data_IF_100181408807
#
_entry.id   IF_100181408807
#
_cell.length_a   1.000
_cell.length_b   1.000
_cell.length_c   1.000
_cell.angle_alpha   90.00
_cell.angle_beta   90.00
_cell.angle_gamma   90.00
#
_symmetry.space_group_name_H-M   'P 1'
#
loop_
_entity.id
_entity.type
_entity.pdbx_description
1 polymer ?
#
# COMPACT_ATOMS: atom_id res chain seq x y z
N UNK A 1 -24.60 -5.73 3.09
CA UNK A 1 -24.29 -4.08 2.16
C UNK A 1 -24.18 -4.16 0.71
N UNK A 2 -23.22 -4.87 0.24
CA UNK A 2 -23.22 -4.48 -1.64
C UNK A 2 -24.65 -5.31 -2.50
N UNK A 3 -24.74 -6.04 -2.03
CA UNK A 3 -26.31 -6.59 -2.38
C UNK A 3 -27.53 -5.63 -2.41
N UNK A 4 -27.45 -5.12 -1.28
CA UNK A 4 -28.47 -3.53 -1.58
C UNK A 4 -28.25 -2.84 -2.38
N UNK A 5 -27.34 -2.17 -2.55
CA UNK A 5 -26.78 -1.59 -3.43
C UNK A 5 -26.92 -1.71 -4.75
N UNK A 6 -26.42 -3.00 -5.17
CA UNK A 6 -27.04 -3.53 -6.34
C UNK A 6 -28.10 -3.65 -6.71
N UNK A 7 -28.81 -4.26 -5.98
CA UNK A 7 -30.26 -4.36 -5.83
C UNK A 7 -31.10 -2.67 -6.61
N UNK A 8 -30.61 -1.56 -5.86
CA UNK A 8 -30.67 -0.30 -5.88
C UNK A 8 -30.50 0.10 -7.22
N UNK A 9 -29.36 -0.17 -7.62
CA UNK A 9 -28.88 -0.05 -9.12
C UNK A 9 -29.67 -0.76 -10.39
N UNK A 10 -30.25 -1.66 -10.07
CA UNK A 10 -30.83 -2.70 -10.78
C UNK A 10 -31.91 -1.96 -11.16
N UNK A 11 -32.96 -1.75 -10.38
CA UNK A 11 -34.06 -1.07 -9.78
C UNK A 11 -33.80 0.54 -10.55
N UNK A 12 -32.67 1.21 -10.44
CA UNK A 12 -32.85 2.29 -11.08
C UNK A 12 -32.38 2.26 -12.30
N UNK A 13 -31.45 1.19 -13.26
CA UNK A 13 -31.28 0.79 -14.38
C UNK A 13 -30.17 1.37 -14.62
N UNK A 14 -29.54 2.36 -13.46
CA UNK A 14 -27.91 2.96 -13.88
C UNK A 14 -27.13 2.43 -13.03
N UNK A 15 -25.57 3.20 -13.58
CA UNK A 15 -24.66 2.96 -12.59
C UNK A 15 -23.57 1.71 -12.72
N UNK A 16 -22.52 1.34 -12.74
CA UNK A 16 -21.63 0.20 -12.33
C UNK A 16 -20.95 0.23 -11.50
N UNK A 17 -21.44 -0.98 -10.61
CA UNK A 17 -20.26 -1.54 -9.68
C UNK A 17 -18.72 -2.01 -9.90
N UNK A 18 -18.17 -1.27 -9.08
CA UNK A 18 -16.17 -1.80 -8.93
C UNK A 18 -15.94 -2.01 -7.83
N UNK A 19 -15.21 -3.27 -7.97
CA UNK A 19 -14.46 -3.52 -6.77
C UNK A 19 -13.63 -4.10 -7.02
N UNK A 20 -12.38 -3.99 -5.86
CA UNK A 20 -11.23 -4.49 -5.90
C UNK A 20 -10.51 -5.65 -5.83
N UNK A 21 -9.77 -6.37 -6.52
CA UNK A 21 -9.40 -8.05 -6.61
C UNK A 21 -8.43 -8.61 -6.14
N UNK A 22 -8.55 -8.16 -5.30
CA UNK A 22 -7.74 -8.71 -3.94
C UNK A 22 -8.48 -9.70 -2.91
N UNK A 23 -9.10 -10.86 -3.33
CA UNK A 23 -9.24 -12.02 -2.79
C UNK A 23 -8.70 -13.21 -2.29
N UNK A 24 -8.76 -13.62 -1.12
CA UNK A 24 -7.53 -15.10 -1.00
C UNK A 24 -8.45 -16.14 -0.73
N UNK A 25 -9.88 -15.94 -0.95
CA UNK A 25 -10.67 -16.70 -0.84
C UNK A 25 -11.65 -16.84 -2.00
N UNK A 26 -11.55 -17.94 -2.55
CA UNK A 26 -13.18 -18.26 -3.51
C UNK A 26 -14.62 -17.82 -2.99
N UNK A 27 -14.86 -17.66 -1.63
CA UNK A 27 -16.06 -17.93 -1.07
C UNK A 27 -16.06 -16.03 -1.41
N UNK A 28 -14.94 -15.38 -1.41
CA UNK A 28 -15.32 -13.80 -1.95
C UNK A 28 -15.86 -13.39 -3.05
N UNK A 29 -15.48 -14.23 -4.10
CA UNK A 29 -15.71 -14.09 -5.48
C UNK A 29 -17.27 -14.16 -5.56
N UNK A 30 -17.83 -15.30 -4.67
CA UNK A 30 -19.12 -15.32 -5.20
C UNK A 30 -20.18 -14.33 -4.74
N UNK A 31 -20.03 -13.49 -3.72
CA UNK A 31 -20.79 -12.07 -3.84
C UNK A 31 -20.87 -11.03 -4.76
N UNK A 32 -19.70 -10.61 -5.64
CA UNK A 32 -19.58 -10.20 -7.01
C UNK A 32 -20.33 -10.65 -7.83
N UNK A 33 -20.27 -12.17 -8.19
CA UNK A 33 -21.01 -12.56 -9.20
C UNK A 33 -22.48 -12.36 -8.64
N UNK A 34 -22.96 -12.38 -7.43
CA UNK A 34 -24.40 -12.44 -6.98
C UNK A 34 -24.68 -10.89 -7.28
N UNK A 35 -24.02 -10.20 -6.62
CA UNK A 35 -23.83 -8.53 -6.92
C UNK A 35 -24.63 -8.46 -8.72
N UNK A 36 -23.43 -8.74 -9.72
CA UNK A 36 -23.97 -8.72 -11.07
C UNK A 36 -25.51 -9.64 -11.39
N UNK A 37 -25.67 -10.49 -10.81
CA UNK A 37 -26.97 -11.25 -10.96
C UNK A 37 -27.94 -10.33 -10.70
N UNK A 38 -28.43 -10.16 -9.16
CA UNK A 38 -29.26 -9.10 -8.77
C UNK A 38 -29.55 -7.61 -9.39
N UNK A 39 -28.28 -7.29 -9.68
CA UNK A 39 -28.24 -5.79 -10.36
C UNK A 39 -28.60 -5.66 -11.77
N UNK A 40 -28.51 -7.10 -12.64
CA UNK A 40 -28.46 -6.83 -13.94
C UNK A 40 -27.53 -5.98 -14.59
N UNK A 41 -26.66 -4.65 -13.87
CA UNK A 41 -25.96 -4.03 -14.24
C UNK A 41 -24.04 -4.44 -14.47
N UNK A 42 -23.88 -3.51 -15.46
CA UNK A 42 -21.68 -3.84 -15.54
C UNK A 42 -21.31 -3.73 -13.75
N UNK A 43 -20.49 -5.13 -13.69
CA UNK A 43 -19.50 -5.24 -12.54
C UNK A 43 -17.95 -4.92 -13.07
N UNK A 44 -17.27 -4.46 -12.70
CA UNK A 44 -16.07 -4.36 -13.04
C UNK A 44 -15.32 -4.65 -11.31
N UNK A 45 -13.67 -5.45 -11.81
CA UNK A 45 -13.41 -5.82 -10.87
C UNK A 45 -11.60 -5.08 -11.37
N UNK A 46 -11.42 -4.49 -10.72
CA UNK A 46 -9.38 -4.32 -10.56
C UNK A 46 -8.22 -5.15 -10.69
N UNK A 47 -8.07 -5.57 -11.70
CA UNK A 47 -7.16 -6.81 -11.46
C UNK A 47 -5.40 -5.67 -11.12
N UNK A 48 -5.18 -6.64 -10.48
CA UNK A 48 -3.47 -5.94 -10.00
C UNK A 48 -2.79 -7.15 -9.59
N UNK A 49 -1.48 -6.43 -9.88
CA UNK A 49 -0.52 -8.41 -9.54
C UNK A 49 -0.29 -8.12 -7.60
N UNK A 50 -0.49 -8.34 -6.89
CA UNK A 50 -0.04 -8.42 -5.65
C UNK A 50 1.18 -9.36 -5.07
N UNK A 51 2.71 -8.39 -4.76
CA UNK A 51 3.70 -9.22 -4.45
C UNK A 51 3.74 -10.71 -4.14
N UNK A 52 3.22 -10.40 -2.72
CA UNK A 52 2.94 -12.22 -2.30
C UNK A 52 2.27 -13.05 -2.58
N UNK A 53 1.19 -13.12 -3.85
CA UNK A 53 0.46 -13.26 -4.71
C UNK A 53 0.66 -13.02 -5.90
N UNK A 54 1.95 -13.51 -7.38
CA UNK A 54 1.99 -13.01 -8.37
C UNK A 54 1.06 -13.56 -9.11
N UNK A 55 0.01 -14.88 -8.84
CA UNK A 55 -0.29 -15.41 -9.98
C UNK A 55 -2.26 -14.90 -9.39
N UNK A 56 -2.03 -14.31 -8.73
CA UNK A 56 -3.74 -14.00 -7.87
C UNK A 56 -4.99 -13.27 -9.14
N UNK A 57 -3.72 -12.35 -10.09
CA UNK A 57 -4.82 -11.74 -10.73
C UNK A 57 -4.88 -12.79 -11.85
N UNK A 58 -4.36 -13.65 -12.24
CA UNK A 58 -4.89 -14.61 -13.12
C UNK A 58 -5.86 -15.46 -12.89
N UNK A 59 -5.51 -15.60 -11.56
CA UNK A 59 -7.22 -16.53 -10.91
C UNK A 59 -8.61 -15.71 -10.77
N UNK A 60 -8.26 -14.23 -10.46
CA UNK A 60 -9.23 -13.56 -10.42
C UNK A 60 -10.02 -13.28 -11.95
N UNK A 61 -8.75 -13.23 -12.99
CA UNK A 61 -9.01 -13.58 -14.29
C UNK A 61 -10.20 -14.40 -14.63
N UNK A 62 -10.10 -15.50 -14.25
CA UNK A 62 -10.30 -17.03 -14.92
C UNK A 62 -11.79 -17.57 -14.45
N UNK A 63 -12.03 -16.63 -12.72
CA UNK A 63 -13.22 -15.94 -12.18
C UNK A 63 -14.38 -15.42 -13.33
N UNK A 64 -13.62 -14.30 -13.83
CA UNK A 64 -14.54 -13.44 -14.44
C UNK A 64 -14.75 -14.20 -16.04
N UNK A 65 -13.92 -14.60 -16.21
CA UNK A 65 -14.31 -15.49 -17.69
C UNK A 65 -15.40 -16.80 -17.45
N UNK A 66 -15.25 -17.34 -16.52
CA UNK A 66 -16.35 -17.99 -16.21
C UNK A 66 -17.98 -17.64 -15.65
N UNK A 67 -17.72 -16.42 -15.27
CA UNK A 67 -18.95 -15.48 -14.80
C UNK A 67 -19.85 -14.92 -16.10
N UNK A 68 -18.55 -14.43 -17.58
CA UNK A 68 -18.96 -13.98 -18.50
C UNK A 68 -19.60 -15.37 -18.88
N UNK A 69 -18.92 -16.00 -19.42
CA UNK A 69 -19.80 -17.50 -20.41
C UNK A 69 -21.09 -18.08 -19.40
N UNK A 70 -20.77 -17.54 -18.06
CA UNK A 70 -22.37 -18.00 -17.88
C UNK A 70 -23.36 -16.77 -17.80
N UNK A 71 -23.38 -15.78 -18.68
CA UNK A 71 -23.94 -14.91 -19.25
C UNK A 71 -24.06 -13.59 -18.41
N UNK A 72 -23.01 -12.98 -17.14
CA UNK A 72 -23.03 -12.17 -16.55
C UNK A 72 -22.22 -11.42 -16.90
N UNK A 73 -22.74 -9.83 -16.68
CA UNK A 73 -22.11 -8.60 -17.33
C UNK A 73 -20.94 -8.31 -16.15
N UNK A 74 -20.00 -8.90 -16.44
CA UNK A 74 -18.57 -8.98 -15.38
C UNK A 74 -17.44 -8.84 -15.80
N UNK A 75 -16.45 -7.11 -15.93
CA UNK A 75 -15.27 -7.24 -16.64
C UNK A 75 -13.91 -6.93 -15.88
N UNK A 76 -12.69 -7.77 -15.79
CA UNK A 76 -11.69 -7.09 -15.36
C UNK A 76 -11.63 -5.79 -15.44
N UNK A 77 -10.67 -4.96 -15.46
CA UNK A 77 -10.31 -3.42 -15.16
C UNK A 77 -8.76 -3.84 -15.18
N UNK A 78 -7.61 -3.04 -15.61
CA UNK A 78 -6.49 -2.59 -15.57
C UNK A 78 -5.95 -1.10 -15.69
N UNK A 79 -5.41 -0.54 -14.44
CA UNK A 79 -5.12 0.30 -14.27
C UNK A 79 -3.59 0.82 -15.03
N UNK A 80 -3.73 1.87 -15.53
CA UNK A 80 -2.21 2.48 -16.63
C UNK A 80 -1.64 2.60 -15.57
N UNK A 81 -1.58 2.88 -14.11
CA UNK A 81 -0.27 2.71 -13.36
C UNK A 81 -0.77 1.67 -12.37
N UNK A 82 0.52 1.66 -11.39
CA UNK A 82 0.31 1.07 -10.13
C UNK A 82 -0.66 1.15 -9.11
N UNK A 83 -1.42 0.41 -8.20
CA UNK A 83 -1.74 1.33 -7.13
C UNK A 83 -0.95 1.11 -5.81
N UNK A 84 -0.48 2.38 -5.35
CA UNK A 84 0.45 2.77 -5.09
C UNK A 84 -0.14 3.38 -3.68
N UNK A 85 0.17 3.51 -2.34
CA UNK A 85 0.30 3.98 -1.01
C UNK A 85 0.93 4.66 -0.56
N UNK A 86 0.64 6.28 -0.39
CA UNK A 86 1.91 7.33 -0.04
C UNK A 86 1.85 7.54 1.36
N UNK A 87 3.21 7.28 1.79
CA UNK A 87 3.98 7.41 2.76
C UNK A 87 4.59 8.82 3.39
N UNK A 88 4.16 9.75 4.77
CA UNK A 88 4.62 11.08 4.95
C UNK A 88 4.15 11.14 6.47
N UNK A 89 5.09 12.07 6.57
CA UNK A 89 5.36 12.71 7.92
C UNK A 89 3.84 13.37 8.86
N UNK A 90 2.83 13.60 7.67
CA UNK A 90 1.48 14.37 7.81
C UNK A 90 0.40 13.14 7.67
N UNK A 91 0.50 12.29 6.89
CA UNK A 91 0.06 10.84 6.96
C UNK A 91 -0.59 9.86 7.47
N UNK A 92 -1.47 9.37 7.81
CA UNK A 92 -1.49 8.38 8.51
C UNK A 92 -0.62 6.94 8.36
N UNK A 93 0.19 7.24 8.01
CA UNK A 93 1.04 6.12 7.53
C UNK A 93 2.84 6.51 6.93
N UNK A 94 3.62 6.37 8.60
CA UNK A 94 5.30 6.39 8.02
C UNK A 94 5.88 5.51 8.81
N UNK A 95 6.99 5.35 7.71
CA UNK A 95 8.25 4.53 8.68
C UNK A 95 8.16 4.07 9.91
N UNK A 96 8.13 5.90 10.59
CA UNK A 96 8.16 6.03 12.61
C UNK A 96 7.09 5.15 13.23
N UNK A 97 5.78 4.78 12.77
CA UNK A 97 4.32 5.21 13.45
C UNK A 97 4.91 4.56 14.54
N UNK A 98 5.22 3.07 14.29
CA UNK A 98 5.16 2.13 15.16
C UNK A 98 6.76 2.19 16.29
N UNK A 99 7.23 2.93 15.72
CA UNK A 99 8.36 3.18 16.67
C UNK A 99 8.50 3.93 18.41
N UNK A 100 8.98 3.46 18.72
CA UNK A 100 8.86 3.92 20.77
C UNK A 100 8.64 5.01 20.99
N UNK A 101 10.42 5.18 20.68
CA UNK A 101 10.92 6.64 20.20
C UNK A 101 9.95 7.95 19.64
N UNK A 102 9.32 7.87 18.69
CA UNK A 102 8.06 8.30 17.77
C UNK A 102 6.66 8.34 18.75
N UNK A 103 6.41 8.32 19.71
CA UNK A 103 5.11 8.06 20.31
C UNK A 103 4.87 9.15 21.19
N UNK A 104 6.31 10.35 21.45
CA UNK A 104 6.00 11.38 21.77
C UNK A 104 5.47 12.61 20.94
N UNK A 105 5.66 12.46 19.76
CA UNK A 105 5.59 13.19 18.65
C UNK A 105 4.45 12.82 17.80
N UNK A 106 3.71 11.91 17.91
CA UNK A 106 2.47 11.71 17.09
C UNK A 106 1.33 12.77 17.19
N UNK A 107 1.06 12.95 18.63
CA UNK A 107 -0.15 14.12 18.65
C UNK A 107 0.59 15.79 18.56
N UNK A 108 2.02 15.85 18.61
CA UNK A 108 2.19 17.28 18.14
C UNK A 108 2.10 18.05 16.71
N UNK A 109 2.00 19.12 16.71
CA UNK A 109 1.82 19.59 15.15
C UNK A 109 2.59 19.36 14.34
N UNK A 110 2.73 19.24 13.05
CA UNK A 110 3.50 18.62 11.61
C UNK A 110 5.27 19.57 12.05
N UNK A 111 5.10 20.82 12.18
CA UNK A 111 6.17 21.73 12.62
C UNK A 111 7.00 21.13 13.70
N UNK A 112 6.14 21.15 14.77
CA UNK A 112 7.12 20.94 15.93
C UNK A 112 7.81 19.35 16.24
N UNK A 113 7.00 18.22 15.05
CA UNK A 113 7.49 17.19 14.41
C UNK A 113 8.69 17.43 14.12
N UNK A 114 8.17 17.79 13.05
CA UNK A 114 9.67 18.16 12.09
C UNK A 114 11.10 18.77 12.68
N UNK A 115 10.76 19.61 13.05
CA UNK A 115 11.84 20.24 14.49
C UNK A 115 12.72 19.36 15.25
N UNK A 116 11.51 18.87 16.00
CA UNK A 116 12.35 17.47 16.83
C UNK A 116 13.34 16.41 15.62
N UNK A 117 12.26 15.87 14.63
CA UNK A 117 13.42 15.53 13.94
C UNK A 117 14.21 15.53 13.46
N UNK A 118 14.48 16.30 13.28
CA UNK A 118 15.68 17.54 12.71
C UNK A 118 16.82 17.82 13.71
N UNK A 119 16.56 18.11 14.84
CA UNK A 119 17.80 19.14 15.81
C UNK A 119 17.74 18.07 16.71
N UNK A 120 16.71 16.94 17.69
CA UNK A 120 17.24 16.22 18.27
C UNK A 120 17.93 15.30 18.01
N UNK A 121 19.24 14.62 18.05
CA UNK A 121 20.33 13.78 17.71
C UNK A 121 19.90 12.39 18.80
N UNK A 122 19.45 12.33 19.65
CA UNK A 122 19.42 11.05 20.19
C UNK A 122 17.72 10.57 20.13
N UNK A 123 17.02 11.46 19.98
CA UNK A 123 15.81 10.85 19.30
C UNK A 123 15.84 10.02 18.18
N UNK A 124 16.72 10.67 17.39
CA UNK A 124 17.19 10.18 15.48
C UNK A 124 17.75 8.74 15.50
N UNK A 125 18.62 8.74 16.68
CA UNK A 125 19.47 7.42 16.89
C UNK A 125 18.63 6.26 18.20
N UNK A 126 17.72 7.16 18.83
CA UNK A 126 16.88 6.24 19.43
C UNK A 126 15.55 5.35 18.39
N UNK A 127 15.44 6.27 17.33
CA UNK A 127 14.57 5.81 16.23
C UNK A 127 15.26 4.94 15.06
N UNK A 128 16.43 5.12 15.01
CA UNK A 128 17.54 4.00 14.12
C UNK A 128 18.17 3.11 14.83
N UNK A 129 18.55 2.94 16.11
CA UNK A 129 18.24 1.62 17.28
C UNK A 129 17.28 0.88 17.65
N UNK A 130 16.27 1.54 17.16
CA UNK A 130 15.17 0.74 17.65
C UNK A 130 14.27 -0.69 16.53
N UNK A 131 15.12 -0.47 15.42
CA UNK A 131 14.93 -1.57 14.11
C UNK A 131 16.45 -2.04 13.64
N UNK A 132 16.74 -2.95 14.05
CA UNK A 132 18.22 -3.69 13.81
C UNK A 132 18.23 -4.94 12.59
N UNK A 133 16.97 -5.01 12.51
CA UNK A 133 17.02 -5.94 11.14
C UNK A 133 17.23 -6.13 10.26
N UNK A 134 18.19 -6.53 9.27
CA UNK A 134 18.13 -5.77 7.76
C UNK A 134 17.14 -5.86 6.58
N UNK A 135 16.94 -5.41 6.18
CA UNK A 135 16.27 -5.19 5.39
C UNK A 135 15.65 -6.14 3.81
N UNK A 136 14.96 -6.77 4.11
CA UNK A 136 14.67 -8.31 3.34
C UNK A 136 13.98 -8.65 2.47
N UNK A 137 13.18 -8.76 1.49
CA UNK A 137 12.99 -8.84 0.67
C UNK A 137 11.33 -9.84 1.44
N UNK A 138 10.22 -9.48 1.92
CA UNK A 138 8.99 -10.37 3.14
C UNK A 138 8.64 -10.96 1.57
N UNK A 139 8.47 -12.29 1.63
CA UNK A 139 7.29 -13.31 1.42
C UNK A 139 6.68 -13.94 2.76
N UNK A 140 5.27 -13.88 2.67
CA UNK A 140 4.36 -14.78 3.05
C UNK A 140 4.66 -16.41 3.44
N UNK A 141 4.93 -16.83 4.44
CA UNK A 141 5.42 -18.06 4.87
C UNK A 141 3.98 -18.45 5.74
N UNK A 142 3.73 -19.54 6.02
CA UNK A 142 2.37 -20.27 6.48
C UNK A 142 1.79 -19.58 7.89
N UNK A 143 3.45 -18.85 8.87
CA UNK A 143 3.34 -18.77 10.39
C UNK A 143 2.65 -17.21 10.45
N UNK A 144 1.92 -16.31 9.63
CA UNK A 144 1.48 -15.53 9.77
C UNK A 144 0.90 -14.64 11.27
N UNK A 145 0.75 -13.04 11.20
CA UNK A 145 0.84 -12.89 13.12
C UNK A 145 1.24 -13.27 13.86
N UNK A 146 3.03 -13.13 13.81
CA UNK A 146 3.86 -13.20 15.03
C UNK A 146 4.36 -11.20 14.89
N UNK A 147 4.81 -10.86 16.36
CA UNK A 147 5.69 -9.11 16.24
C UNK A 147 6.38 -9.19 15.35
N UNK A 148 7.45 -10.57 14.86
CA UNK A 148 8.04 -10.52 13.92
C UNK A 148 7.22 -10.29 12.47
N UNK A 149 6.62 -10.95 12.14
CA UNK A 149 6.23 -10.69 11.20
C UNK A 149 5.97 -9.20 10.70
N UNK A 150 5.37 -8.32 11.47
CA UNK A 150 5.40 -7.03 11.57
C UNK A 150 6.28 -6.40 11.00
N UNK A 151 7.28 -6.47 11.90
CA UNK A 151 8.64 -5.70 11.79
C UNK A 151 9.04 -6.13 10.41
N UNK A 152 9.19 -7.60 9.95
CA UNK A 152 9.68 -7.73 8.53
C UNK A 152 8.49 -7.22 7.41
N UNK A 153 7.28 -6.92 7.73
CA UNK A 153 6.49 -6.39 6.87
C UNK A 153 6.85 -4.90 6.68
N UNK A 154 7.29 -3.88 7.86
CA UNK A 154 7.91 -2.68 8.01
C UNK A 154 9.12 -2.76 7.34
N UNK A 155 9.92 -3.39 7.14
CA UNK A 155 11.42 -3.91 6.29
C UNK A 155 11.08 -3.89 5.08
N UNK A 156 9.83 -4.52 4.46
CA UNK A 156 9.81 -4.59 3.41
C UNK A 156 9.16 -3.48 2.87
N UNK A 157 8.27 -3.06 3.41
CA UNK A 157 7.54 -1.86 2.79
C UNK A 157 9.11 -0.64 2.75
N UNK A 158 9.90 -0.46 3.69
CA UNK A 158 10.85 0.47 3.63
C UNK A 158 12.20 0.22 2.61
N UNK A 159 12.16 -0.89 2.16
CA UNK A 159 12.93 -1.40 1.02
C UNK A 159 12.43 -1.30 -0.05
N UNK A 160 11.01 -0.89 -0.12
CA UNK A 160 10.33 -0.52 -1.37
C UNK A 160 9.72 0.87 -1.41
N UNK A 161 10.07 1.80 -0.75
CA UNK A 161 9.90 3.29 -0.52
C UNK A 161 10.59 4.07 -1.70
N UNK A 162 10.17 5.14 -2.19
CA UNK A 162 10.57 5.24 -3.21
C UNK A 162 9.82 6.72 -2.94
N UNK A 163 10.89 7.99 -3.21
CA UNK A 163 11.14 9.58 -3.20
C UNK A 163 9.72 9.83 -3.94
N UNK A 164 9.07 10.43 -3.82
CA UNK A 164 7.79 10.81 -4.91
C UNK A 164 8.18 12.01 -5.42
N UNK A 165 8.59 12.79 -6.08
CA UNK A 165 9.08 14.23 -6.73
C UNK A 165 7.44 14.50 -6.87
N UNK A 166 7.49 15.90 -6.40
CA UNK A 166 5.84 16.56 -6.15
C UNK A 166 6.01 17.13 -7.70
N UNK A 167 7.03 18.01 -8.16
CA UNK A 167 6.97 18.46 -9.73
C UNK A 167 7.14 17.90 -10.39
N UNK A 168 7.72 16.59 -10.68
CA UNK A 168 7.58 14.99 -11.52
C UNK A 168 7.30 13.82 -11.19
N UNK A 169 6.10 13.24 -10.59
CA UNK A 169 5.87 12.54 -9.88
C UNK A 169 6.26 11.05 -10.82
N UNK A 170 7.05 10.39 -10.54
CA UNK A 170 7.42 8.74 -11.07
C UNK A 170 7.20 7.50 -10.03
N UNK A 171 5.69 7.06 -10.60
CA UNK A 171 5.67 6.10 -9.75
C UNK A 171 6.16 4.30 -10.21
N UNK A 172 7.01 4.55 -11.01
CA UNK A 172 7.26 3.29 -11.62
C UNK A 172 8.99 3.33 -11.50
N UNK A 173 9.31 3.73 -10.80
CA UNK A 173 10.80 3.97 -10.17
C UNK A 173 11.73 2.37 -10.26
N UNK A 174 12.79 2.53 -10.86
CA UNK A 174 13.67 1.08 -10.37
C UNK A 174 13.78 1.44 -9.14
N UNK A 175 14.80 -0.16 -8.96
CA UNK A 175 14.92 -0.52 -7.23
C UNK A 175 16.07 0.01 -7.12
N UNK A 176 16.56 0.53 -8.04
CA UNK A 176 18.12 1.84 -7.06
C UNK A 176 17.55 2.88 -6.66
N UNK A 177 16.67 3.09 -6.87
CA UNK A 177 15.91 4.50 -6.66
C UNK A 177 14.79 4.71 -4.91
N UNK A 178 14.94 2.89 -4.36
CA UNK A 178 14.57 2.83 -2.99
C UNK A 178 15.27 3.76 -2.06
N UNK A 179 14.75 4.05 -1.25
CA UNK A 179 15.06 4.60 0.05
C UNK A 179 16.51 3.63 0.69
N UNK A 180 15.83 2.31 0.97
CA UNK A 180 17.16 2.07 1.49
C UNK A 180 18.20 1.53 0.07
N UNK A 181 18.25 1.22 -0.91
CA UNK A 181 19.41 1.54 -2.02
C UNK A 181 19.87 2.97 -1.84
N UNK A 182 19.20 3.95 -2.20
CA UNK A 182 19.94 5.32 -2.13
C UNK A 182 20.81 4.95 -0.32
N UNK A 183 20.46 4.85 0.59
CA UNK A 183 21.02 5.20 1.84
C UNK A 183 22.26 4.15 1.78
N UNK A 184 22.26 3.35 1.41
CA UNK A 184 23.39 2.34 1.43
C UNK A 184 24.71 2.93 0.18
N UNK A 185 23.67 3.37 -1.07
CA UNK A 185 24.84 3.66 -1.94
C UNK A 185 25.36 5.39 -1.47
N UNK A 186 24.71 6.04 -0.48
CA UNK A 186 25.54 7.25 0.71
C UNK A 186 26.16 7.00 1.51
N UNK A 187 26.05 5.69 2.11
CA UNK A 187 26.65 5.09 3.17
C UNK A 187 26.12 5.52 4.92
N UNK A 188 24.73 5.87 4.29
CA UNK A 188 24.16 6.55 5.45
C UNK A 188 23.22 5.16 6.29
N UNK A 189 22.25 5.67 7.43
CA UNK A 189 21.86 4.31 8.24
C UNK A 189 19.89 4.89 7.22
N UNK A 190 19.75 3.47 6.97
CA UNK A 190 18.55 4.18 6.12
C UNK A 190 17.19 4.32 6.34
N UNK A 191 16.91 4.70 8.19
CA UNK A 191 15.95 5.71 8.70
C UNK A 191 16.35 6.82 9.40
N UNK A 192 17.67 6.90 9.03
CA UNK A 192 17.86 8.15 9.28
C UNK A 192 17.87 8.80 7.93
N UNK A 193 18.42 8.27 6.83
CA UNK A 193 18.03 8.63 5.22
C UNK A 193 16.33 8.94 4.97
N UNK A 194 15.62 8.16 5.98
CA UNK A 194 13.71 8.21 5.41
C UNK A 194 13.80 9.42 6.13
N UNK A 195 13.97 9.83 7.10
CA UNK A 195 13.73 11.08 8.33
C UNK A 195 13.87 12.14 7.60
N UNK A 196 14.89 12.34 6.72
CA UNK A 196 15.47 13.49 6.09
C UNK A 196 14.75 13.90 5.13
N UNK A 197 14.12 12.58 4.13
CA UNK A 197 13.26 12.34 3.16
C UNK A 197 12.14 12.92 3.23
N UNK A 198 11.14 12.55 4.86
CA UNK A 198 10.12 13.12 5.48
C UNK A 198 9.66 14.18 5.61
N UNK A 199 11.35 14.77 5.86
CA UNK A 199 11.47 15.99 6.71
C UNK A 199 11.54 17.57 5.44
N UNK A 200 11.49 16.96 4.39
CA UNK A 200 11.39 17.81 3.51
C UNK A 200 10.24 19.02 2.99
N UNK A 201 9.88 19.76 2.58
CA UNK A 201 9.02 20.65 2.61
C UNK A 201 7.83 20.66 3.37
N UNK A 202 8.67 20.91 4.45
CA UNK A 202 8.19 21.22 6.31
C UNK A 202 7.74 19.69 6.52
N UNK A 203 8.07 18.72 6.63
CA UNK A 203 7.10 17.88 6.80
C UNK A 203 6.06 17.05 5.67
N UNK A 204 6.06 17.84 4.76
CA UNK A 204 5.41 17.16 3.32
C UNK A 204 5.82 16.38 2.35
N UNK A 205 6.98 16.29 2.04
CA UNK A 205 7.20 15.45 1.23
C UNK A 205 6.55 13.58 1.51
N UNK A 206 6.31 13.46 0.21
CA UNK A 206 5.74 12.28 0.19
C UNK A 206 6.19 10.71 -0.37
N UNK A 207 6.38 9.70 0.17
CA UNK A 207 6.84 8.59 -0.16
C UNK A 207 5.83 7.52 -0.89
N UNK A 208 6.52 6.92 -2.01
CA UNK A 208 5.10 6.02 -2.63
C UNK A 208 5.63 4.83 -2.33
N UNK A 209 4.62 3.86 -1.68
CA UNK A 209 5.17 2.39 -2.30
C UNK A 209 4.56 1.80 -3.11
N UNK A 210 5.09 1.12 -3.78
CA UNK A 210 4.44 0.83 -4.94
C UNK A 210 3.98 -1.08 -4.81
N UNK A 211 2.15 -1.04 -4.94
CA UNK A 211 1.95 -2.03 -4.36
C UNK A 211 2.50 -3.58 -5.43
#
# INVERSE_FOLDING_TARGET
>A
EILALARGMGAARAGILQVNGDWFEESEFSIVRKAAQVSGRPVTVLLFQVGANPELWRHELRHIEKAQSDGLNLWGQCSSRPISVCWGLESGLHPLMFHQAFRPLRKLPLAEKVERLKNDSELRKALASEHAWRFEEWSAGPDGAMPDGFWKWSDHIMARLYELDPERPDYEQDRSKSVVSLAKAAGREPYEFVIDLMCKHGGRNLLVYPH
#
